data_IF_257794732116
#
_entry.id   IF_257794732116
#
_cell.length_a   1.000
_cell.length_b   1.000
_cell.length_c   1.000
_cell.angle_alpha   90.00
_cell.angle_beta   90.00
_cell.angle_gamma   90.00
#
_symmetry.space_group_name_H-M   'P 1'
#
loop_
_entity.id
_entity.type
_entity.pdbx_description
1 polymer ?
#
# COMPACT_ATOMS: atom_id res chain seq x y z
N UNK A 1 -24.24 -1.46 11.60
CA UNK A 1 -25.40 -0.51 12.11
C UNK A 1 -26.86 -1.27 11.76
N UNK A 2 -27.63 -1.23 10.90
CA UNK A 2 -29.38 -2.07 10.91
C UNK A 2 -29.34 -3.65 11.86
N UNK A 3 -28.33 -4.35 11.71
CA UNK A 3 -28.93 -5.14 11.95
C UNK A 3 -28.35 -5.38 13.55
N UNK A 4 -27.30 -4.88 14.19
CA UNK A 4 -26.76 -4.91 15.64
C UNK A 4 -27.76 -3.45 16.78
N UNK A 5 -28.34 -2.49 15.77
CA UNK A 5 -28.94 -1.56 16.04
C UNK A 5 -28.30 -0.47 16.65
N UNK A 6 -26.69 -0.62 16.05
CA UNK A 6 -25.80 0.41 16.56
C UNK A 6 -25.58 1.70 16.29
N UNK A 7 -25.09 2.29 16.68
CA UNK A 7 -24.40 3.87 16.13
C UNK A 7 -23.36 3.66 15.15
N UNK A 8 -22.91 4.36 14.13
CA UNK A 8 -22.08 4.69 13.04
C UNK A 8 -20.32 4.65 13.88
N UNK A 9 -20.49 5.55 14.80
CA UNK A 9 -19.26 5.59 15.67
C UNK A 9 -18.79 4.07 16.14
N UNK A 10 -19.89 3.61 16.93
CA UNK A 10 -19.42 2.05 17.70
C UNK A 10 -18.96 1.00 16.41
N UNK A 11 -19.69 0.90 15.36
CA UNK A 11 -19.81 0.12 14.50
C UNK A 11 -18.38 0.65 13.78
N UNK A 12 -17.70 1.83 13.46
CA UNK A 12 -15.93 2.27 13.58
C UNK A 12 -15.42 1.51 14.54
N UNK A 13 -15.72 1.66 15.32
CA UNK A 13 -14.55 1.45 16.72
C UNK A 13 -14.62 -0.16 16.71
N UNK A 14 -15.53 -0.91 16.49
CA UNK A 14 -15.92 -2.13 16.34
C UNK A 14 -15.02 -2.83 15.07
N UNK A 15 -15.39 -2.32 13.81
CA UNK A 15 -14.69 -2.66 12.85
C UNK A 15 -13.19 -2.09 12.66
N UNK A 16 -12.44 -1.45 13.62
CA UNK A 16 -10.89 -1.08 14.20
C UNK A 16 -10.41 -2.23 14.79
N UNK A 17 -11.13 -2.62 15.64
CA UNK A 17 -10.37 -3.27 16.43
C UNK A 17 -10.64 -4.96 16.02
N UNK A 18 -11.35 -5.20 15.14
CA UNK A 18 -11.08 -6.38 13.74
C UNK A 18 -10.17 -6.06 12.72
N UNK A 19 -9.95 -4.97 12.48
CA UNK A 19 -8.29 -4.36 11.41
C UNK A 19 -7.19 -5.03 12.17
N UNK A 20 -6.80 -4.46 13.44
CA UNK A 20 -6.15 -4.60 13.94
C UNK A 20 -5.84 -5.80 14.44
N UNK A 21 -6.94 -6.43 14.94
CA UNK A 21 -6.77 -7.80 15.46
C UNK A 21 -5.72 -8.60 14.10
N UNK A 22 -6.32 -8.61 12.79
CA UNK A 22 -5.74 -9.01 11.55
C UNK A 22 -4.31 -8.34 11.31
N UNK A 23 -4.35 -7.59 11.98
CA UNK A 23 -2.57 -7.08 11.31
C UNK A 23 -1.94 -7.77 11.99
N UNK A 24 -2.45 -8.03 13.56
CA UNK A 24 -1.32 -8.99 14.64
C UNK A 24 -1.12 -10.19 13.89
N UNK A 25 -2.16 -11.07 13.61
CA UNK A 25 -2.39 -12.65 13.06
C UNK A 25 -1.43 -12.23 11.95
N UNK A 26 -1.51 -11.36 10.67
CA UNK A 26 -0.75 -10.94 9.58
C UNK A 26 1.09 -11.04 9.98
N UNK A 27 0.87 -10.37 11.42
CA UNK A 27 2.52 -10.20 11.59
C UNK A 27 3.34 -11.54 11.73
N UNK A 28 2.16 -12.29 13.32
CA UNK A 28 2.47 -13.53 13.25
C UNK A 28 2.70 -14.51 12.18
N UNK A 29 2.14 -14.45 11.58
CA UNK A 29 2.18 -15.43 10.28
C UNK A 29 3.76 -14.88 9.37
N UNK A 30 3.78 -13.91 9.30
CA UNK A 30 5.37 -13.45 8.70
C UNK A 30 6.69 -13.59 9.91
N UNK A 31 6.64 -13.95 10.71
CA UNK A 31 7.46 -14.11 12.17
C UNK A 31 7.94 -15.35 12.20
N UNK A 32 6.60 -16.44 11.94
CA UNK A 32 7.04 -17.70 12.67
C UNK A 32 6.85 -18.82 11.28
N UNK A 33 7.26 -20.14 11.33
CA UNK A 33 7.63 -21.00 9.85
C UNK A 33 5.84 -21.15 9.74
N UNK A 34 5.73 -20.91 8.44
CA UNK A 34 3.84 -21.03 8.02
C UNK A 34 4.06 -22.62 7.16
N UNK A 35 2.94 -22.51 6.65
CA UNK A 35 2.63 -23.82 5.53
C UNK A 35 3.04 -23.32 4.70
N UNK A 36 2.65 -21.82 4.07
CA UNK A 36 2.99 -21.12 3.16
C UNK A 36 3.93 -20.21 3.05
N UNK A 37 4.57 -20.62 1.12
CA UNK A 37 5.88 -19.56 1.31
C UNK A 37 6.15 -18.37 1.87
N UNK A 38 6.33 -17.62 2.44
CA UNK A 38 6.96 -16.15 2.91
C UNK A 38 6.32 -15.23 1.86
N UNK A 39 6.94 -15.52 0.49
CA UNK A 39 6.50 -14.35 -0.73
C UNK A 39 4.98 -14.53 -0.90
N UNK A 40 4.70 -15.36 -0.56
CA UNK A 40 2.82 -15.46 -0.84
C UNK A 40 2.53 -14.83 0.00
N UNK A 41 2.90 -14.50 1.63
CA UNK A 41 2.22 -13.92 2.54
C UNK A 41 2.74 -12.51 2.47
N UNK A 42 3.92 -12.45 1.98
CA UNK A 42 4.21 -10.61 1.23
C UNK A 42 3.40 -10.04 0.64
N UNK A 43 2.78 -11.07 -0.37
CA UNK A 43 1.83 -10.18 -1.51
C UNK A 43 0.65 -9.59 -1.01
N UNK A 44 -0.02 -10.94 -0.22
CA UNK A 44 -1.17 -10.53 0.46
C UNK A 44 -0.92 -9.48 1.52
N UNK A 45 -0.02 -9.29 2.19
CA UNK A 45 0.71 -7.94 3.04
C UNK A 45 0.68 -6.70 2.62
N UNK A 46 1.25 -6.71 1.60
CA UNK A 46 1.08 -5.83 0.71
C UNK A 46 -0.05 -5.41 0.11
N UNK A 47 -0.52 -5.96 -0.14
CA UNK A 47 -1.55 -5.66 -0.97
C UNK A 47 -3.11 -5.06 0.42
N UNK A 48 -3.11 -5.51 1.94
CA UNK A 48 -3.44 -4.56 2.80
C UNK A 48 -2.91 -3.41 3.46
N UNK A 49 -1.54 -3.30 3.42
CA UNK A 49 -0.62 -1.82 3.50
C UNK A 49 -1.41 -1.07 2.51
N UNK A 50 -1.56 -1.50 1.31
CA UNK A 50 -1.89 -0.60 0.16
C UNK A 50 -3.61 -0.20 0.38
N UNK A 51 -4.33 -0.91 1.04
CA UNK A 51 -5.55 -0.38 1.22
C UNK A 51 -5.95 0.08 2.46
N UNK A 52 -4.93 0.49 3.47
CA UNK A 52 -4.35 1.42 4.36
C UNK A 52 -4.41 2.77 3.95
N UNK A 53 -3.23 2.34 2.68
CA UNK A 53 -2.83 3.99 2.38
C UNK A 53 -4.03 4.67 1.59
N UNK A 54 -4.91 3.81 1.10
CA UNK A 54 -5.57 4.03 -0.25
C UNK A 54 -7.00 4.80 0.68
N UNK A 55 -7.56 4.27 1.76
CA UNK A 55 -8.85 4.70 2.41
C UNK A 55 -8.51 5.17 4.07
N UNK A 56 -7.32 5.74 4.17
CA UNK A 56 -6.94 6.19 5.24
C UNK A 56 -7.75 7.22 5.96
N UNK A 57 -8.16 8.48 4.93
CA UNK A 57 -8.88 9.27 5.51
C UNK A 57 -10.52 9.62 4.41
N UNK A 58 -10.42 9.32 3.45
CA UNK A 58 -11.07 9.25 2.36
C UNK A 58 -10.67 8.44 1.22
N UNK A 59 -11.93 8.06 0.00
CA UNK A 59 -11.29 7.19 -0.96
C UNK A 59 -10.27 7.93 -2.04
N UNK A 60 -9.19 7.68 -1.70
CA UNK A 60 -8.56 7.68 -2.69
C UNK A 60 -8.31 7.13 -4.09
N UNK A 61 -8.83 6.01 -3.76
CA UNK A 61 -8.45 5.14 -4.85
C UNK A 61 -9.26 6.02 -6.67
N UNK A 62 -10.52 6.07 -6.09
CA UNK A 62 -11.14 6.41 -7.11
C UNK A 62 -11.41 8.09 -7.14
N UNK A 63 -11.11 8.88 -6.18
CA UNK A 63 -11.46 10.31 -6.27
C UNK A 63 -10.02 11.15 -6.70
N UNK A 64 -10.21 10.96 -8.06
CA UNK A 64 -9.02 11.73 -8.78
C UNK A 64 -8.13 13.29 -8.23
N UNK A 65 -8.75 14.15 -7.20
CA UNK A 65 -8.77 14.67 -6.49
C UNK A 65 -8.32 14.12 -4.99
N UNK A 66 -7.88 13.45 -4.51
CA UNK A 66 -6.89 12.64 -3.73
C UNK A 66 -5.80 12.82 -3.47
N UNK A 67 -5.28 12.51 -2.65
CA UNK A 67 -3.22 12.37 -2.62
C UNK A 67 -2.75 11.22 -3.07
N UNK A 68 -3.76 10.66 -3.49
CA UNK A 68 -2.98 8.92 -4.24
C UNK A 68 -2.14 9.52 -5.84
N UNK A 69 -2.29 10.37 -6.46
CA UNK A 69 -2.10 10.90 -7.84
C UNK A 69 -0.93 11.27 -7.89
N UNK A 70 -0.16 12.33 -6.49
CA UNK A 70 0.97 12.71 -6.22
C UNK A 70 1.72 11.69 -6.10
N UNK A 71 0.89 10.31 -5.13
CA UNK A 71 1.88 9.03 -4.75
C UNK A 71 2.34 8.90 -5.93
N UNK A 72 1.17 8.29 -7.16
CA UNK A 72 2.14 7.53 -8.41
C UNK A 72 2.46 8.33 -9.36
N UNK A 73 2.67 10.06 -8.98
CA UNK A 73 3.76 11.00 -9.92
C UNK A 73 5.42 10.94 -9.51
N UNK A 74 4.98 10.98 -7.96
CA UNK A 74 6.57 10.83 -7.56
C UNK A 74 7.00 9.42 -7.54
N UNK A 75 6.19 8.39 -7.39
CA UNK A 75 6.74 6.85 -7.25
C UNK A 75 7.31 6.38 -8.53
N UNK A 76 6.05 6.54 -9.83
CA UNK A 76 6.23 6.31 -11.18
C UNK A 76 6.24 6.93 -12.16
N UNK A 77 6.09 8.29 -12.67
CA UNK A 77 6.86 9.08 -13.42
C UNK A 77 8.41 9.79 -13.20
N UNK A 78 8.35 10.07 -11.76
CA UNK A 78 9.64 11.11 -11.22
C UNK A 78 10.56 9.83 -11.56
N UNK A 79 10.66 8.93 -10.34
CA UNK A 79 11.27 7.44 -10.02
C UNK A 79 11.69 7.37 -11.46
N UNK A 80 10.77 7.01 -12.83
CA UNK A 80 11.27 6.31 -13.68
C UNK A 80 12.12 7.25 -14.72
N UNK A 81 11.79 8.22 -14.78
CA UNK A 81 12.11 9.78 -15.84
C UNK A 81 13.70 10.04 -15.21
N UNK A 82 13.62 9.98 -13.95
CA UNK A 82 15.27 10.13 -13.35
C UNK A 82 15.84 8.92 -13.71
N UNK A 83 15.67 7.46 -13.64
CA UNK A 83 16.35 6.28 -14.12
C UNK A 83 16.97 6.51 -15.41
N UNK A 84 16.19 6.80 -16.39
CA UNK A 84 15.91 6.70 -17.92
C UNK A 84 16.90 8.12 -18.46
N UNK A 85 16.76 9.45 -16.83
CA UNK A 85 17.96 10.20 -17.13
C UNK A 85 19.25 9.61 -16.80
N UNK A 86 19.32 8.93 -16.20
CA UNK A 86 20.52 8.98 -15.66
C UNK A 86 21.40 7.54 -16.78
N UNK A 87 20.22 6.62 -16.79
CA UNK A 87 21.16 6.01 -18.27
C UNK A 87 21.43 6.40 -19.42
N UNK A 88 20.75 7.35 -20.05
CA UNK A 88 20.97 8.34 -21.24
C UNK A 88 22.49 9.21 -20.79
N UNK A 89 22.37 9.50 -19.72
CA UNK A 89 23.67 10.30 -19.37
C UNK A 89 24.71 9.46 -19.13
N UNK A 90 24.48 8.13 -19.07
CA UNK A 90 26.11 7.25 -18.69
C UNK A 90 26.42 6.86 -20.04
N UNK A 91 25.16 6.58 -20.91
CA UNK A 91 25.45 6.01 -22.76
C UNK A 91 26.23 7.23 -23.23
N UNK A 92 25.77 8.58 -23.28
CA UNK A 92 26.78 9.54 -23.77
C UNK A 92 28.02 9.22 -23.04
N UNK A 93 28.28 9.03 -22.06
CA UNK A 93 30.11 9.46 -21.13
C UNK A 93 30.45 7.88 -22.46
N UNK A 94 30.50 7.46 -22.36
CA UNK A 94 30.89 6.08 -22.60
C UNK A 94 30.81 6.23 -24.22
N UNK A 95 30.55 7.18 -24.79
CA UNK A 95 30.88 7.20 -25.88
C UNK A 95 31.99 8.19 -26.53
N UNK A 96 33.01 8.75 -25.55
CA UNK A 96 34.27 9.60 -25.59
C UNK A 96 35.39 9.15 -26.05
N UNK A 97 35.48 7.90 -26.37
CA UNK A 97 36.38 7.22 -26.58
C UNK A 97 36.71 6.74 -28.03
#
# INVERSE_FOLDING_TARGET
MKQQNISRQDAIDELRKVVESAWKDMNEACLNPTQVPMHFLMRTFNLARMMDVLYKDQDNYTNSGGIMKDYIEALLAETVGAVAGEIMASSLKGNVH
#
